data_IF_403996956868
#
_entry.id   IF_403996956868
#
_cell.length_a   1.000
_cell.length_b   1.000
_cell.length_c   1.000
_cell.angle_alpha   90.00
_cell.angle_beta   90.00
_cell.angle_gamma   90.00
#
_symmetry.space_group_name_H-M   'P 1'
#
loop_
_entity.id
_entity.type
_entity.pdbx_description
1 polymer ?
#
# COMPACT_ATOMS: atom_id res chain seq x y z
N UNK A 1 -20.28 -25.74 -20.04
CA UNK A 1 -19.12 -25.68 -19.48
C UNK A 1 -18.35 -27.15 -19.05
N UNK A 2 -17.13 -27.08 -20.38
CA UNK A 2 -16.78 -28.40 -20.85
C UNK A 2 -16.59 -29.57 -19.30
N UNK A 3 -15.79 -28.43 -18.16
CA UNK A 3 -15.46 -29.34 -16.87
C UNK A 3 -16.80 -29.30 -15.93
N UNK A 4 -17.81 -28.98 -16.24
CA UNK A 4 -18.98 -29.14 -15.13
C UNK A 4 -18.56 -27.83 -14.08
N UNK A 5 -17.74 -26.87 -13.52
CA UNK A 5 -17.27 -26.32 -12.81
C UNK A 5 -18.43 -24.98 -13.14
N UNK A 6 -18.95 -24.48 -11.72
CA UNK A 6 -20.34 -23.58 -11.95
C UNK A 6 -19.33 -21.71 -12.01
N UNK A 7 -19.91 -21.08 -12.40
CA UNK A 7 -19.11 -19.67 -12.08
C UNK A 7 -18.27 -19.20 -11.52
N UNK A 8 -18.28 -19.06 -10.58
CA UNK A 8 -18.07 -18.56 -9.08
C UNK A 8 -16.69 -19.83 -8.72
N UNK A 9 -16.41 -20.62 -8.81
CA UNK A 9 -15.44 -21.55 -8.98
C UNK A 9 -14.28 -21.55 -10.15
N UNK A 10 -14.84 -21.03 -10.94
CA UNK A 10 -13.98 -21.26 -12.87
C UNK A 10 -13.37 -19.49 -11.84
N UNK A 11 -13.86 -18.72 -11.48
CA UNK A 11 -13.60 -16.91 -11.27
C UNK A 11 -12.35 -17.84 -9.91
N UNK A 12 -12.80 -18.04 -9.24
CA UNK A 12 -11.45 -18.17 -7.76
C UNK A 12 -10.62 -19.00 -8.04
N UNK A 13 -10.39 -20.51 -8.59
CA UNK A 13 -10.05 -21.50 -9.20
C UNK A 13 -9.08 -21.24 -10.07
N UNK A 14 -9.43 -20.26 -10.93
CA UNK A 14 -8.49 -20.33 -12.34
C UNK A 14 -8.66 -18.70 -12.96
N UNK A 15 -9.27 -17.44 -12.60
CA UNK A 15 -9.08 -16.14 -13.08
C UNK A 15 -8.11 -15.48 -11.65
N UNK A 16 -8.63 -15.81 -10.76
CA UNK A 16 -8.21 -14.80 -9.66
C UNK A 16 -6.54 -15.28 -9.24
N UNK A 17 -6.05 -16.24 -9.33
CA UNK A 17 -4.88 -17.07 -9.00
C UNK A 17 -3.94 -16.65 -10.60
N UNK A 18 -4.29 -16.67 -11.33
CA UNK A 18 -3.82 -15.65 -12.89
C UNK A 18 -3.74 -14.38 -13.25
N UNK A 19 -4.79 -14.02 -11.95
CA UNK A 19 -4.64 -12.05 -11.98
C UNK A 19 -3.35 -11.93 -10.72
N UNK A 20 -3.08 -13.15 -9.92
CA UNK A 20 -1.93 -12.83 -9.17
C UNK A 20 -1.02 -11.47 -8.92
N UNK A 21 0.06 -11.76 -10.05
CA UNK A 21 0.67 -10.59 -10.25
C UNK A 21 0.23 -8.77 -10.64
N UNK A 22 -0.70 -8.79 -11.18
CA UNK A 22 -1.90 -8.09 -11.92
C UNK A 22 -2.36 -7.33 -10.11
N UNK A 23 -2.60 -8.02 -9.54
CA UNK A 23 -3.14 -8.29 -8.11
C UNK A 23 -2.38 -6.91 -7.38
N UNK A 24 -1.45 -7.78 -6.68
CA UNK A 24 0.21 -7.28 -6.36
C UNK A 24 0.18 -6.19 -6.92
N UNK A 25 0.35 -6.04 -8.40
CA UNK A 25 0.94 -4.33 -8.36
C UNK A 25 -0.17 -2.98 -8.25
N UNK A 26 -1.65 -3.94 -8.20
CA UNK A 26 -2.52 -2.67 -8.13
C UNK A 26 -2.77 -2.60 -6.54
N UNK A 27 -2.78 -3.36 -5.48
CA UNK A 27 -2.38 -3.36 -4.47
C UNK A 27 -1.50 -2.65 -4.01
N UNK A 28 -0.29 -2.68 -4.30
CA UNK A 28 0.69 -1.86 -4.00
C UNK A 28 0.82 -0.33 -4.43
N UNK A 29 0.50 0.03 -5.70
CA UNK A 29 0.13 1.00 -6.14
C UNK A 29 -1.11 1.86 -5.65
N UNK A 30 -2.52 1.36 -5.21
CA UNK A 30 -3.63 1.97 -4.35
C UNK A 30 -3.04 2.03 -2.88
N UNK A 31 -2.41 0.96 -2.03
CA UNK A 31 -1.89 1.21 -0.96
C UNK A 31 -1.07 2.73 -0.71
N UNK A 32 -0.19 2.55 -2.01
CA UNK A 32 1.21 3.57 -1.73
C UNK A 32 0.41 5.63 -1.39
N UNK A 33 -0.65 5.43 -2.55
CA UNK A 33 -1.18 6.42 -3.18
C UNK A 33 -2.44 6.56 -1.56
N UNK A 34 -2.83 5.83 -1.05
CA UNK A 34 -3.64 5.68 0.50
C UNK A 34 -2.80 6.08 0.97
N UNK A 35 -1.49 5.42 1.88
CA UNK A 35 -0.64 6.02 2.18
C UNK A 35 -0.29 6.86 2.37
N UNK A 36 -0.07 8.03 1.29
CA UNK A 36 0.55 9.26 1.18
C UNK A 36 -0.44 10.65 1.13
N UNK A 37 -1.69 9.88 1.44
CA UNK A 37 -2.82 10.55 1.09
C UNK A 37 -2.72 11.42 2.64
N UNK A 38 -2.37 12.83 1.76
CA UNK A 38 -2.24 13.86 3.40
C UNK A 38 -3.48 15.11 3.45
N UNK A 39 -4.26 15.14 2.58
CA UNK A 39 -5.24 16.57 2.46
C UNK A 39 -6.33 15.85 2.70
N UNK A 40 -7.08 14.60 2.39
CA UNK A 40 -8.13 14.03 2.72
C UNK A 40 -8.08 13.80 3.78
N UNK A 41 -6.80 13.10 4.73
CA UNK A 41 -6.94 12.53 6.24
C UNK A 41 -6.50 14.00 7.26
N UNK A 42 -6.04 15.06 6.51
CA UNK A 42 -5.93 16.22 7.42
C UNK A 42 -7.21 17.07 7.77
N UNK A 43 -7.93 17.08 6.13
CA UNK A 43 -9.81 17.64 6.63
C UNK A 43 -10.49 16.90 7.60
N UNK A 44 -10.14 15.53 7.50
CA UNK A 44 -11.33 14.95 7.99
C UNK A 44 -10.68 14.53 9.44
N UNK A 45 -9.67 14.67 10.18
CA UNK A 45 -8.76 14.30 11.28
C UNK A 45 -8.72 15.95 11.83
N UNK A 46 -9.06 17.07 11.62
CA UNK A 46 -9.14 18.53 11.88
C UNK A 46 -9.36 18.32 13.46
N UNK A 47 -10.30 17.96 13.80
CA UNK A 47 -11.01 18.02 14.60
C UNK A 47 -10.46 16.87 15.90
N UNK A 48 -9.91 15.60 15.51
CA UNK A 48 -9.60 14.66 16.22
C UNK A 48 -7.85 14.13 16.01
N UNK A 49 -7.53 14.83 16.69
CA UNK A 49 -5.77 15.10 16.52
C UNK A 49 -5.23 13.38 16.82
N UNK A 50 -6.14 12.75 17.42
CA UNK A 50 -5.58 11.38 17.99
C UNK A 50 -5.92 10.05 16.71
N UNK A 51 -6.38 10.63 15.55
CA UNK A 51 -7.19 10.06 14.64
C UNK A 51 -6.12 10.58 13.01
N UNK A 52 -5.64 11.39 13.45
CA UNK A 52 -4.40 11.72 12.71
C UNK A 52 -3.38 11.05 11.71
N UNK A 53 -3.15 10.55 10.76
CA UNK A 53 -2.26 9.20 9.91
C UNK A 53 -0.83 10.28 10.00
N UNK A 54 0.09 8.98 10.17
CA UNK A 54 1.58 9.39 10.28
C UNK A 54 1.63 10.60 9.50
N UNK A 55 1.74 10.68 8.14
CA UNK A 55 1.43 11.80 7.30
C UNK A 55 0.79 13.26 7.82
N UNK A 56 -0.13 13.08 8.62
CA UNK A 56 -0.39 14.54 8.81
C UNK A 56 -0.23 14.70 10.50
N UNK A 57 0.34 13.41 10.88
CA UNK A 57 0.95 13.99 12.39
C UNK A 57 2.16 14.31 12.20
N UNK A 58 3.12 14.71 10.83
CA UNK A 58 4.79 15.34 11.06
C UNK A 58 4.17 16.64 10.95
N UNK A 59 3.04 17.10 10.60
CA UNK A 59 2.62 18.58 11.14
C UNK A 59 2.89 19.10 12.02
N UNK A 60 2.84 18.17 13.63
CA UNK A 60 3.22 18.42 15.04
C UNK A 60 4.49 19.15 15.08
N UNK A 61 5.51 18.27 13.97
CA UNK A 61 6.90 18.99 14.07
C UNK A 61 7.49 20.08 13.72
N UNK A 62 6.67 21.31 12.86
CA UNK A 62 6.97 22.35 12.40
C UNK A 62 5.86 23.40 13.18
N UNK A 63 6.63 23.99 14.21
CA UNK A 63 6.77 24.71 14.78
C UNK A 63 6.45 26.55 14.44
N UNK A 64 5.49 27.26 14.92
CA UNK A 64 6.11 28.86 15.13
C UNK A 64 7.35 29.55 14.84
N UNK A 65 7.93 28.83 15.80
CA UNK A 65 9.34 29.45 16.07
C UNK A 65 10.41 28.69 15.85
N UNK A 66 10.75 27.48 16.15
CA UNK A 66 11.13 26.12 15.10
C UNK A 66 10.70 25.14 14.59
N UNK A 67 11.79 24.00 13.90
CA UNK A 67 10.98 22.89 13.30
C UNK A 67 12.13 22.31 13.62
N UNK A 68 11.52 21.18 14.18
CA UNK A 68 12.39 19.88 14.80
C UNK A 68 12.34 18.86 13.52
N UNK A 69 13.52 19.03 13.00
CA UNK A 69 14.24 18.19 12.16
C UNK A 69 14.73 17.11 12.46
N UNK A 70 14.93 16.69 13.39
CA UNK A 70 14.99 15.24 14.01
C UNK A 70 13.71 14.29 13.73
N UNK A 71 12.78 14.98 14.76
CA UNK A 71 11.58 14.01 14.56
C UNK A 71 10.89 14.13 13.49
N UNK A 72 10.89 14.68 12.70
CA UNK A 72 10.74 14.82 11.22
C UNK A 72 11.40 13.69 10.50
N UNK A 73 12.25 13.85 10.27
CA UNK A 73 12.96 12.89 9.75
C UNK A 73 12.89 11.68 10.37
N UNK A 74 12.86 11.48 12.05
CA UNK A 74 12.69 10.19 12.22
C UNK A 74 11.32 9.66 12.23
N UNK A 75 9.88 10.26 12.49
CA UNK A 75 8.93 9.76 11.63
C UNK A 75 8.78 9.26 10.05
N UNK A 76 9.85 10.03 8.98
CA UNK A 76 9.80 10.04 7.48
C UNK A 76 10.36 8.44 7.54
N UNK A 77 10.75 8.22 8.41
CA UNK A 77 11.94 6.72 8.26
C UNK A 77 10.99 5.53 8.75
N UNK A 78 10.11 5.92 9.72
CA UNK A 78 9.20 5.38 10.43
C UNK A 78 7.61 5.50 9.18
N UNK A 79 7.59 6.21 8.14
CA UNK A 79 6.38 6.20 7.02
C UNK A 79 6.95 5.02 6.31
N UNK A 80 8.33 4.91 5.58
CA UNK A 80 8.52 4.05 4.85
C UNK A 80 8.68 2.31 5.86
N UNK A 81 8.42 1.93 6.92
CA UNK A 81 8.08 1.11 7.20
C UNK A 81 6.71 0.05 6.51
N UNK A 82 5.85 0.45 6.49
CA UNK A 82 5.00 -0.28 6.11
C UNK A 82 4.97 -0.63 4.38
N UNK A 83 5.77 0.40 3.52
CA UNK A 83 5.74 0.05 2.14
C UNK A 83 6.79 -1.01 2.15
N UNK A 84 7.87 -1.28 2.85
CA UNK A 84 9.16 -1.67 2.91
C UNK A 84 8.18 -3.51 3.33
N UNK A 85 7.53 -3.34 4.23
CA UNK A 85 6.73 -4.52 4.59
C UNK A 85 6.15 -5.13 3.63
N UNK A 86 5.38 -4.23 2.81
CA UNK A 86 4.02 -4.59 2.16
C UNK A 86 4.85 -5.10 0.58
N UNK A 87 5.97 -4.36 0.55
CA UNK A 87 6.54 -4.83 -0.60
C UNK A 87 7.54 -6.48 -0.65
N UNK A 88 8.11 -6.64 0.60
CA UNK A 88 8.61 -7.98 1.07
C UNK A 88 7.41 -9.60 1.35
N UNK A 89 6.13 -7.98 1.05
CA UNK A 89 5.06 -9.74 1.28
C UNK A 89 4.71 -9.92 -0.45
N UNK A 90 4.79 -8.96 -1.19
CA UNK A 90 4.41 -9.21 -2.20
C UNK A 90 5.51 -9.11 -3.63
N UNK A 91 6.93 -8.91 -2.99
CA UNK A 91 8.05 -9.45 -4.04
C UNK A 91 7.83 -10.74 -4.64
N UNK A 92 7.47 -11.61 -3.85
CA UNK A 92 6.76 -13.45 -4.52
C UNK A 92 6.14 -13.20 -5.48
N UNK A 93 5.52 -12.63 -5.80
CA UNK A 93 4.28 -12.30 -6.82
C UNK A 93 4.94 -11.54 -8.04
N UNK A 94 5.93 -10.68 -7.96
CA UNK A 94 6.72 -10.03 -8.83
C UNK A 94 7.40 -11.17 -9.63
N UNK A 95 8.41 -11.56 -8.85
CA UNK A 95 8.96 -12.78 -8.75
C UNK A 95 8.02 -13.63 -10.35
N UNK A 96 7.01 -14.30 -9.94
CA UNK A 96 6.79 -15.66 -10.09
C UNK A 96 5.63 -15.01 -11.65
N UNK A 97 5.64 -13.80 -11.93
CA UNK A 97 4.92 -13.15 -12.71
C UNK A 97 5.94 -13.02 -13.74
N UNK A 98 7.30 -12.82 -13.73
CA UNK A 98 8.15 -12.35 -14.73
C UNK A 98 8.40 -13.98 -14.96
N UNK A 99 8.31 -14.96 -13.80
CA UNK A 99 9.00 -16.56 -14.40
C UNK A 99 7.74 -16.80 -15.58
N UNK A 100 6.63 -16.80 -15.13
CA UNK A 100 5.71 -17.30 -15.98
C UNK A 100 5.34 -16.19 -17.59
N UNK A 101 6.05 -15.44 -17.84
CA UNK A 101 5.78 -14.89 -19.06
C UNK A 101 7.08 -15.23 -19.67
N UNK A 102 8.20 -15.77 -19.24
CA UNK A 102 9.26 -16.26 -20.21
C UNK A 102 8.83 -18.02 -19.86
N UNK A 103 8.15 -18.18 -20.52
CA UNK A 103 8.42 -19.79 -21.16
C UNK A 103 8.74 -19.20 -22.66
N UNK A 104 10.40 -19.35 -23.01
CA UNK A 104 10.41 -20.07 -23.93
C UNK A 104 10.57 -21.39 -24.70
#
# INVERSE_FOLDING_TARGET
TVDGAGFLRTFLQVMLPMAGPVTATVTLMTFMATWNAFFLPLVFTFSRPDLRTLSVGMLAFVGENSTDWSGMAAAAVISLLPVVILFIVLQRYFVEGIAGAVKA
#
